data_IF_788826651600
#
_entry.id   IF_788826651600
#
_cell.length_a   1.000
_cell.length_b   1.000
_cell.length_c   1.000
_cell.angle_alpha   90.00
_cell.angle_beta   90.00
_cell.angle_gamma   90.00
#
_symmetry.space_group_name_H-M   'P 1'
#
loop_
_entity.id
_entity.type
_entity.pdbx_description
1 polymer ?
#
# COMPACT_ATOMS: atom_id res chain seq x y z
N UNK A 1 5.21 6.24 -5.74
CA UNK A 1 4.28 7.94 -6.69
C UNK A 1 4.75 9.19 -6.17
N UNK A 2 3.77 9.61 -5.59
CA UNK A 2 4.06 10.94 -5.01
C UNK A 2 4.46 11.17 -4.08
N UNK A 3 5.01 10.39 -3.13
CA UNK A 3 5.91 11.01 -2.02
C UNK A 3 7.51 10.96 -2.63
N UNK A 4 7.97 9.36 -3.16
CA UNK A 4 9.43 8.87 -4.06
C UNK A 4 9.47 9.79 -5.32
N UNK A 5 8.53 10.11 -6.35
CA UNK A 5 9.00 10.29 -7.53
C UNK A 5 8.77 11.66 -7.37
N UNK A 6 7.62 12.10 -7.21
CA UNK A 6 6.95 14.09 -7.35
C UNK A 6 7.88 14.70 -6.46
N UNK A 7 7.94 14.45 -5.18
CA UNK A 7 7.93 15.19 -3.97
C UNK A 7 9.65 14.72 -3.82
N UNK A 8 9.86 13.67 -3.72
CA UNK A 8 11.76 13.69 -3.38
C UNK A 8 12.48 13.45 -4.58
N UNK A 9 12.24 13.27 -5.94
CA UNK A 9 12.24 13.45 -7.20
C UNK A 9 13.11 14.57 -7.98
N UNK A 10 11.60 15.47 -7.98
CA UNK A 10 11.12 16.82 -8.00
C UNK A 10 10.90 16.39 -9.47
N UNK A 11 10.39 15.05 -10.14
CA UNK A 11 10.00 15.07 -11.08
C UNK A 11 7.85 15.62 -11.43
N UNK A 12 7.71 15.75 -12.71
CA UNK A 12 6.95 16.32 -13.22
C UNK A 12 5.90 14.73 -12.27
N UNK A 13 4.31 15.01 -12.14
CA UNK A 13 3.72 13.93 -11.86
C UNK A 13 3.42 13.01 -13.79
N UNK A 14 3.08 14.23 -14.66
CA UNK A 14 3.13 13.86 -15.61
C UNK A 14 4.00 12.66 -15.97
N UNK A 15 5.37 12.97 -16.08
CA UNK A 15 6.67 12.11 -16.57
C UNK A 15 6.92 10.79 -15.54
N UNK A 16 6.30 10.89 -14.08
CA UNK A 16 6.34 9.98 -13.22
C UNK A 16 4.86 9.07 -13.16
N UNK A 17 3.67 9.49 -14.23
CA UNK A 17 2.59 8.53 -14.35
C UNK A 17 3.54 7.90 -15.99
N UNK A 18 3.58 8.07 -16.30
CA UNK A 18 4.67 7.75 -18.02
C UNK A 18 5.65 6.54 -17.00
N UNK A 19 6.28 6.54 -15.93
CA UNK A 19 7.54 5.82 -15.17
C UNK A 19 6.32 4.53 -14.86
N UNK A 20 4.93 5.15 -13.92
CA UNK A 20 4.07 4.18 -13.74
C UNK A 20 3.10 3.22 -14.76
N UNK A 21 3.21 3.78 -15.79
CA UNK A 21 2.91 3.21 -16.99
C UNK A 21 4.12 1.97 -17.49
N UNK A 22 5.06 2.47 -17.84
CA UNK A 22 6.24 1.23 -18.21
C UNK A 22 6.28 0.64 -16.88
N UNK A 23 6.54 0.44 -15.61
CA UNK A 23 6.71 -0.35 -15.03
C UNK A 23 5.54 -1.19 -15.16
N UNK A 24 3.81 -1.02 -15.56
CA UNK A 24 3.37 -1.88 -15.53
C UNK A 24 3.35 -3.06 -16.56
N UNK A 25 4.10 -2.19 -17.81
CA UNK A 25 4.31 -3.08 -19.09
C UNK A 25 5.49 -3.87 -18.43
N UNK A 26 6.53 -3.64 -18.03
CA UNK A 26 7.27 -4.19 -17.33
C UNK A 26 6.70 -5.73 -17.19
N UNK A 27 5.66 -5.23 -15.94
CA UNK A 27 5.04 -6.31 -15.09
C UNK A 27 4.57 -7.58 -15.82
N UNK A 28 3.72 -6.62 -17.07
CA UNK A 28 3.04 -7.56 -17.75
C UNK A 28 3.83 -8.58 -18.86
N UNK A 29 4.54 -8.04 -18.94
CA UNK A 29 6.19 -8.79 -19.96
C UNK A 29 6.47 -9.65 -18.79
N UNK A 30 7.24 -9.86 -17.28
CA UNK A 30 7.07 -10.96 -16.42
C UNK A 30 6.07 -11.21 -16.09
N UNK A 31 5.09 -11.28 -16.62
CA UNK A 31 3.91 -12.18 -16.10
C UNK A 31 3.68 -13.01 -16.87
N UNK A 32 3.64 -12.64 -18.55
CA UNK A 32 3.72 -13.74 -19.49
C UNK A 32 5.05 -14.47 -19.63
N UNK A 33 5.88 -14.25 -18.48
CA UNK A 33 7.13 -14.94 -18.94
C UNK A 33 7.19 -15.99 -17.38
N UNK A 34 6.18 -15.87 -16.98
CA UNK A 34 5.84 -16.44 -15.44
C UNK A 34 6.49 -16.72 -14.59
N UNK A 35 7.45 -15.13 -14.58
CA UNK A 35 8.36 -14.80 -13.89
C UNK A 35 7.91 -14.34 -12.36
N UNK A 36 6.78 -13.53 -12.47
CA UNK A 36 6.01 -12.97 -11.09
C UNK A 36 5.49 -14.32 -10.78
N UNK A 37 4.83 -14.80 -11.07
CA UNK A 37 4.46 -16.20 -10.06
C UNK A 37 5.61 -17.26 -9.48
N UNK A 38 6.24 -17.46 -10.22
CA UNK A 38 7.80 -18.03 -9.33
C UNK A 38 8.04 -17.41 -8.21
N UNK A 39 8.21 -15.91 -8.39
CA UNK A 39 8.17 -15.04 -7.42
C UNK A 39 7.70 -15.13 -6.36
N UNK A 40 6.51 -15.22 -6.68
CA UNK A 40 5.17 -15.59 -5.38
C UNK A 40 5.14 -16.74 -4.35
N UNK A 41 5.46 -17.88 -5.85
CA UNK A 41 5.36 -18.82 -5.19
C UNK A 41 6.98 -19.60 -4.39
N UNK A 42 7.65 -18.50 -4.28
CA UNK A 42 9.20 -18.90 -3.96
C UNK A 42 9.22 -18.29 -2.16
N UNK A 43 8.07 -17.28 -1.54
CA UNK A 43 8.43 -16.63 -1.06
C UNK A 43 7.64 -16.94 0.30
N UNK A 44 7.94 -17.30 1.35
CA UNK A 44 7.65 -18.13 2.98
C UNK A 44 6.45 -17.21 3.20
N UNK A 45 5.35 -17.92 3.89
CA UNK A 45 4.32 -17.56 4.27
C UNK A 45 4.35 -16.61 5.66
N UNK A 46 5.56 -16.74 6.40
CA UNK A 46 5.96 -15.58 7.41
C UNK A 46 6.12 -14.43 7.30
N UNK A 47 6.96 -14.65 5.77
CA UNK A 47 7.76 -13.19 4.74
C UNK A 47 6.33 -12.76 4.68
N UNK A 48 5.52 -13.15 3.70
CA UNK A 48 4.18 -12.88 3.18
C UNK A 48 3.35 -11.98 4.47
N UNK A 49 3.05 -12.80 5.34
CA UNK A 49 2.45 -12.11 6.18
C UNK A 49 3.08 -11.00 7.57
N UNK A 50 4.43 -10.54 7.12
CA UNK A 50 5.58 -9.41 7.66
C UNK A 50 4.98 -8.73 6.90
N UNK A 51 4.89 -8.84 5.52
CA UNK A 51 4.75 -7.61 4.69
C UNK A 51 3.32 -6.84 5.07
N UNK A 52 2.22 -7.81 5.52
CA UNK A 52 1.02 -6.99 5.32
C UNK A 52 0.66 -6.64 7.01
N UNK A 53 1.73 -7.37 7.77
CA UNK A 53 1.89 -6.62 9.55
C UNK A 53 2.38 -5.33 8.91
N UNK A 54 3.99 -4.78 8.37
CA UNK A 54 4.76 -3.92 8.18
C UNK A 54 3.56 -2.64 7.52
N UNK A 55 3.23 -3.01 6.20
CA UNK A 55 1.99 -1.82 6.01
C UNK A 55 1.36 -1.94 6.41
N UNK A 56 0.88 -2.40 7.82
CA UNK A 56 -0.50 -1.66 8.48
C UNK A 56 0.21 -1.43 9.37
N UNK A 57 1.84 -1.53 10.13
CA UNK A 57 2.41 0.02 11.03
C UNK A 57 2.67 0.82 10.03
N UNK A 58 3.29 0.91 8.74
CA UNK A 58 3.57 1.83 7.84
C UNK A 58 2.19 2.82 8.12
N UNK A 59 0.97 2.35 7.36
CA UNK A 59 -0.19 3.18 6.89
C UNK A 59 -0.41 3.74 8.41
N UNK A 60 -0.46 3.11 9.75
CA UNK A 60 -0.69 3.61 10.95
C UNK A 60 0.17 4.84 11.41
N UNK A 61 1.38 4.67 10.63
CA UNK A 61 2.33 5.46 11.00
C UNK A 61 1.99 7.04 10.80
N UNK A 62 1.51 7.01 9.23
CA UNK A 62 0.86 8.30 8.25
C UNK A 62 -0.43 8.80 8.98
N UNK A 63 -1.08 7.60 9.46
CA UNK A 63 -2.24 8.19 10.60
C UNK A 63 -1.90 8.86 11.15
N UNK A 64 -1.54 8.36 12.25
CA UNK A 64 -0.56 9.45 13.44
C UNK A 64 0.04 10.84 12.95
N UNK A 65 0.90 10.57 12.03
CA UNK A 65 1.53 11.39 10.90
C UNK A 65 -0.09 12.93 10.62
N UNK A 66 -0.92 12.11 9.98
CA UNK A 66 -1.66 13.02 9.52
C UNK A 66 -2.47 13.91 10.65
N UNK A 67 -3.07 13.21 11.76
CA UNK A 67 -3.50 13.32 12.79
C UNK A 67 -2.97 14.26 14.07
N UNK A 68 -1.57 14.63 13.79
CA UNK A 68 -0.63 15.61 14.42
C UNK A 68 -0.25 15.15 16.14
N UNK A 69 -0.23 13.80 16.02
CA UNK A 69 -0.05 12.49 16.86
C UNK A 69 1.49 12.62 16.96
N UNK A 70 2.31 12.49 15.80
CA UNK A 70 3.46 11.73 15.69
C UNK A 70 3.85 13.45 14.94
N UNK A 71 5.14 13.83 14.86
CA UNK A 71 5.75 15.03 14.57
C UNK A 71 7.09 14.88 14.49
N UNK A 72 7.52 15.33 13.39
CA UNK A 72 9.21 15.57 13.06
C UNK A 72 9.86 16.00 14.04
N UNK A 73 10.71 14.98 14.80
CA UNK A 73 11.83 16.14 15.88
C UNK A 73 13.42 15.71 14.60
N UNK A 74 14.34 16.68 15.29
CA UNK A 74 15.53 16.46 14.20
C UNK A 74 16.25 16.06 15.07
N UNK A 75 16.14 15.79 16.43
CA UNK A 75 17.03 14.82 17.34
C UNK A 75 16.82 13.21 17.26
N UNK A 76 15.37 13.34 17.36
CA UNK A 76 15.09 11.67 17.79
C UNK A 76 14.13 10.94 16.39
N UNK A 77 14.51 11.69 14.96
CA UNK A 77 13.58 11.76 14.25
C UNK A 77 12.08 11.76 14.08
N UNK A 78 11.56 11.27 15.06
CA UNK A 78 9.89 11.84 15.86
C UNK A 78 9.93 12.02 17.24
N UNK A 79 8.75 12.77 17.54
CA UNK A 79 8.52 13.11 19.05
C UNK A 79 6.77 13.42 18.94
N UNK A 80 6.07 13.16 19.61
CA UNK A 80 4.84 13.35 20.00
C UNK A 80 4.55 14.80 19.85
N UNK A 81 3.55 14.76 19.04
CA UNK A 81 2.80 16.32 18.40
C UNK A 81 1.87 16.64 20.04
N UNK A 82 2.12 18.04 19.94
CA UNK A 82 0.88 18.99 20.97
C UNK A 82 -0.49 18.62 20.84
N UNK A 83 -1.40 18.39 21.92
CA UNK A 83 -2.75 17.86 22.07
C UNK A 83 -3.62 19.27 20.93
N UNK A 84 -3.94 19.54 20.24
CA UNK A 84 -4.77 20.52 19.70
C UNK A 84 -6.09 20.00 19.60
N UNK A 85 -7.09 21.61 19.62
CA UNK A 85 -8.52 20.74 19.10
C UNK A 85 -8.66 19.70 18.06
N UNK A 86 -7.77 20.39 17.04
CA UNK A 86 -8.12 18.79 15.85
C UNK A 86 -7.49 17.56 16.05
N UNK A 87 -6.63 17.84 16.67
CA UNK A 87 -5.62 16.46 17.21
C UNK A 87 -6.82 15.48 18.11
N UNK A 88 -7.48 16.28 18.86
CA UNK A 88 -8.48 15.69 19.59
C UNK A 88 -10.03 15.57 19.03
N UNK A 89 -10.40 16.34 17.95
CA UNK A 89 -11.52 15.80 16.96
C UNK A 89 -11.23 14.70 16.46
N UNK A 90 -10.08 14.43 15.89
CA UNK A 90 -9.63 12.67 15.15
C UNK A 90 -9.34 11.94 16.32
N UNK A 91 -8.58 12.08 17.42
CA UNK A 91 -8.65 11.34 18.65
C UNK A 91 -10.44 10.78 19.15
N UNK A 92 -11.16 11.37 19.15
CA UNK A 92 -12.35 11.40 19.17
C UNK A 92 -13.62 10.50 18.29
N UNK A 93 -12.84 10.90 16.78
CA UNK A 93 -13.24 9.88 15.96
C UNK A 93 -12.91 8.73 15.80
N UNK A 94 -11.50 8.71 15.97
CA UNK A 94 -11.15 6.96 16.62
C UNK A 94 -11.48 6.46 17.51
N UNK A 95 -12.39 6.85 18.81
CA UNK A 95 -12.75 6.18 19.46
C UNK A 95 -14.11 6.21 19.44
N UNK A 96 -14.93 6.73 18.13
CA UNK A 96 -16.02 6.39 17.77
C UNK A 96 -15.95 4.92 17.24
N UNK A 97 -14.59 5.02 15.98
CA UNK A 97 -14.37 3.86 15.35
C UNK A 97 -14.39 2.50 16.28
N UNK A 98 -13.47 2.75 17.28
CA UNK A 98 -13.65 1.44 18.33
C UNK A 98 -14.86 1.26 18.98
N UNK A 99 -15.09 2.44 19.48
CA UNK A 99 -16.63 1.88 20.03
C UNK A 99 -17.64 0.88 19.17
N UNK A 100 -17.87 1.59 17.88
CA UNK A 100 -18.62 0.84 17.10
C UNK A 100 -17.97 -0.48 16.46
N UNK A 101 -16.91 -0.25 15.93
CA UNK A 101 -16.04 -1.80 15.82
C UNK A 101 -16.45 -3.31 17.03
N UNK A 102 -16.41 -2.35 18.44
CA UNK A 102 -16.29 -3.26 19.32
C UNK A 102 -17.93 -4.02 19.53
N UNK A 103 -18.86 -3.14 18.95
CA UNK A 103 -20.39 -3.57 18.87
C UNK A 103 -20.82 -4.13 17.72
N UNK A 104 -19.86 -4.44 16.76
CA UNK A 104 -19.40 -5.11 15.63
C UNK A 104 -20.82 -4.33 14.68
N UNK A 105 -21.02 -3.01 14.81
CA UNK A 105 -21.83 -2.36 13.76
C UNK A 105 -21.00 -1.93 12.39
N UNK A 106 -21.75 -2.16 11.37
CA UNK A 106 -21.16 -2.12 9.58
C UNK A 106 -20.63 -0.42 9.39
N UNK A 107 -19.71 -0.48 8.84
CA UNK A 107 -19.27 1.13 8.71
C UNK A 107 -18.45 1.63 9.48
N UNK A 108 -18.54 1.30 10.92
CA UNK A 108 -17.72 2.15 11.88
C UNK A 108 -16.61 3.10 11.16
N UNK A 109 -15.85 2.65 10.26
CA UNK A 109 -14.80 3.81 10.00
C UNK A 109 -15.61 4.46 9.24
N UNK A 110 -16.63 4.62 8.27
CA UNK A 110 -17.37 6.02 7.75
C UNK A 110 -18.23 6.55 8.84
N UNK A 111 -18.88 6.16 9.81
CA UNK A 111 -19.25 7.10 11.01
C UNK A 111 -18.50 7.68 11.66
N UNK A 112 -17.28 7.50 12.29
CA UNK A 112 -16.00 7.86 12.96
C UNK A 112 -15.93 9.35 12.05
N UNK A 113 -15.54 8.87 10.76
CA UNK A 113 -15.04 9.75 9.75
C UNK A 113 -16.31 11.31 9.61
N UNK A 114 -17.47 10.82 9.63
CA UNK A 114 -18.83 11.40 9.64
C UNK A 114 -18.87 12.39 10.62
N UNK A 115 -18.23 11.43 11.92
CA UNK A 115 -18.56 11.93 13.16
C UNK A 115 -17.74 12.94 13.22
N UNK A 116 -16.21 13.02 13.00
CA UNK A 116 -15.35 14.05 13.43
C UNK A 116 -15.12 15.17 12.57
N UNK A 117 -15.97 14.91 11.49
CA UNK A 117 -16.22 16.31 10.33
C UNK A 117 -17.08 16.80 11.04
N UNK A 118 -18.35 16.53 11.41
CA UNK A 118 -19.43 17.20 11.76
C UNK A 118 -19.11 17.95 12.82
N UNK A 119 -18.33 17.50 13.83
CA UNK A 119 -17.96 17.81 14.99
C UNK A 119 -16.59 19.37 14.98
N UNK A 120 -16.03 18.92 13.76
CA UNK A 120 -15.06 19.95 13.16
C UNK A 120 -15.59 21.47 12.75
N UNK A 121 -16.61 20.91 11.90
CA UNK A 121 -17.85 21.58 11.00
C UNK A 121 -18.76 22.35 12.19
N UNK A 122 -19.16 22.10 13.35
CA UNK A 122 -19.91 22.82 14.65
C UNK A 122 -18.67 23.77 14.83
N UNK A 123 -17.30 23.11 15.25
CA UNK A 123 -16.37 24.26 15.99
C UNK A 123 -15.65 25.22 15.00
N UNK A 124 -16.55 25.36 13.57
CA UNK A 124 -15.69 25.91 12.53
C UNK A 124 -14.48 26.05 12.36
N UNK A 125 -13.82 24.53 12.01
CA UNK A 125 -12.54 23.95 11.55
C UNK A 125 -12.73 23.46 10.11
N UNK A 126 -14.09 24.07 9.66
CA UNK A 126 -14.63 23.18 8.27
C UNK A 126 -15.33 24.51 7.12
N UNK A 127 -15.01 24.64 6.22
CA UNK A 127 -15.36 25.50 5.68
C UNK A 127 -16.47 24.23 4.70
N UNK A 128 -17.68 25.47 4.73
CA UNK A 128 -19.35 25.15 3.82
C UNK A 128 -18.78 24.70 2.32
N UNK A 129 -19.06 23.58 1.81
CA UNK A 129 -18.96 23.28 0.52
C UNK A 129 -19.95 24.72 -0.30
N UNK A 130 -19.24 24.75 -1.25
CA UNK A 130 -19.54 25.66 -2.41
C UNK A 130 -21.17 24.85 -3.28
N UNK A 131 -20.92 24.22 -3.37
CA UNK A 131 -21.81 22.87 -4.33
C UNK A 131 -22.29 21.71 -3.45
N UNK A 132 -23.11 20.78 -3.50
CA UNK A 132 -23.57 19.77 -2.71
C UNK A 132 -23.11 18.58 -3.74
N UNK A 133 -23.80 18.80 -5.46
CA UNK A 133 -23.33 17.96 -6.48
C UNK A 133 -22.47 18.78 -7.14
N UNK A 134 -21.28 18.52 -7.81
CA UNK A 134 -20.56 18.61 -8.85
C UNK A 134 -20.28 17.60 -10.32
N UNK A 135 -21.42 19.20 -11.25
CA UNK A 135 -21.61 18.11 -12.64
C UNK A 135 -20.40 17.66 -13.19
N UNK A 136 -19.31 19.10 -12.97
CA UNK A 136 -18.46 20.15 -13.80
C UNK A 136 -17.21 19.06 -13.60
N UNK A 137 -17.17 17.80 -13.85
CA UNK A 137 -15.69 16.78 -13.86
C UNK A 137 -15.21 16.83 -15.47
N UNK A 138 -13.83 17.59 -14.83
CA UNK A 138 -12.60 18.09 -15.52
C UNK A 138 -11.81 16.57 -15.87
N UNK A 139 -12.32 15.45 -16.61
CA UNK A 139 -11.19 14.67 -16.26
C UNK A 139 -10.16 14.67 -17.43
N UNK A 140 -10.55 16.06 -18.45
CA UNK A 140 -9.24 16.04 -19.36
C UNK A 140 -7.95 16.64 -19.04
N UNK A 141 -8.24 16.62 -17.33
CA UNK A 141 -7.05 17.22 -17.07
C UNK A 141 -6.11 16.61 -16.23
N UNK A 142 -6.61 15.23 -16.25
CA UNK A 142 -5.56 14.13 -15.79
C UNK A 142 -5.37 13.16 -16.86
N UNK A 143 -6.46 12.65 -17.61
CA UNK A 143 -6.63 11.45 -18.61
C UNK A 143 -5.83 12.03 -19.92
N UNK A 144 -4.68 10.90 -19.89
CA UNK A 144 -3.65 11.20 -21.43
C UNK A 144 -2.69 11.95 -21.30
N UNK A 145 -2.59 12.15 -19.66
CA UNK A 145 -1.39 13.60 -19.70
C UNK A 145 -0.32 13.15 -19.53
N UNK A 146 -0.14 11.83 -19.39
CA UNK A 146 1.10 10.70 -18.95
C UNK A 146 2.14 11.52 -19.73
N UNK A 147 3.26 11.27 -19.42
CA UNK A 147 4.87 11.56 -20.46
C UNK A 147 5.35 10.20 -20.75
N UNK A 148 5.19 9.46 -21.35
CA UNK A 148 6.43 8.44 -21.53
C UNK A 148 7.60 8.78 -22.01
N UNK A 149 7.51 9.50 -22.85
CA UNK A 149 8.75 10.05 -23.50
C UNK A 149 10.07 10.62 -22.47
N UNK A 150 9.27 11.24 -21.50
CA UNK A 150 10.11 11.79 -20.51
C UNK A 150 10.58 10.74 -19.52
N UNK A 151 9.52 9.72 -19.58
CA UNK A 151 10.18 8.85 -18.71
C UNK A 151 11.06 7.38 -19.23
N UNK A 152 11.64 7.80 -20.71
CA UNK A 152 12.19 6.94 -21.07
C UNK A 152 13.65 7.61 -20.88
N UNK A 153 14.09 8.92 -20.57
CA UNK A 153 14.79 9.18 -20.02
C UNK A 153 16.16 8.01 -19.33
N UNK A 154 17.31 7.85 -19.90
CA UNK A 154 18.29 7.17 -19.02
C UNK A 154 18.26 7.43 -17.49
N UNK A 155 18.71 8.78 -16.81
CA UNK A 155 18.27 9.05 -15.62
C UNK A 155 17.06 8.41 -14.44
N UNK A 156 16.30 8.02 -15.56
CA UNK A 156 14.72 7.33 -14.93
C UNK A 156 14.60 5.88 -14.78
N UNK A 157 15.37 5.50 -15.17
CA UNK A 157 15.59 4.01 -15.84
C UNK A 157 15.98 3.13 -14.25
N UNK A 158 16.82 3.92 -13.26
CA UNK A 158 16.84 3.81 -12.29
C UNK A 158 15.17 3.59 -11.70
N UNK A 159 14.68 4.37 -11.73
CA UNK A 159 13.17 4.72 -11.26
C UNK A 159 12.25 3.60 -11.70
N UNK A 160 12.40 4.00 -12.71
CA UNK A 160 11.59 2.60 -13.48
C UNK A 160 11.27 1.35 -12.53
N UNK A 161 12.48 0.34 -12.48
CA UNK A 161 13.28 -0.53 -12.07
C UNK A 161 12.84 -0.30 -10.47
N UNK A 162 13.10 0.92 -9.76
CA UNK A 162 12.66 1.06 -8.30
C UNK A 162 10.75 1.04 -7.82
N UNK A 163 10.73 1.88 -9.21
CA UNK A 163 9.24 1.70 -9.20
C UNK A 163 8.50 0.20 -8.97
N UNK A 164 8.99 -0.31 -9.85
CA UNK A 164 8.39 -1.80 -10.68
C UNK A 164 9.26 -2.99 -9.20
N UNK A 165 10.05 -2.50 -8.93
CA UNK A 165 10.70 -3.36 -7.46
C UNK A 165 9.59 -3.49 -6.17
N UNK A 166 9.02 -2.39 -5.87
CA UNK A 166 8.29 -1.68 -5.13
C UNK A 166 6.93 -2.17 -5.97
N UNK A 167 6.05 -2.16 -6.50
CA UNK A 167 4.88 -2.54 -7.18
C UNK A 167 5.00 -4.21 -6.91
N UNK A 168 5.72 -4.50 -7.63
CA UNK A 168 5.90 -6.03 -7.35
C UNK A 168 5.48 -6.57 -6.10
N UNK A 169 6.32 -6.52 -5.09
CA UNK A 169 6.14 -6.97 -3.90
C UNK A 169 4.60 -6.33 -3.46
N UNK A 170 4.29 -5.11 -3.34
CA UNK A 170 3.26 -4.54 -3.13
C UNK A 170 1.95 -5.14 -3.22
N UNK A 171 1.80 -5.59 -4.69
CA UNK A 171 0.81 -6.05 -5.31
C UNK A 171 0.67 -7.81 -4.93
N UNK A 172 1.75 -8.38 -4.74
CA UNK A 172 1.88 -9.78 -4.41
C UNK A 172 0.92 -9.53 -2.87
N UNK A 173 1.80 -8.85 -1.85
CA UNK A 173 1.63 -9.06 -0.35
C UNK A 173 -0.39 -8.96 -0.37
N UNK A 174 -0.68 -8.35 -0.82
CA UNK A 174 -2.23 -7.34 -0.36
C UNK A 174 -3.37 -8.42 -1.62
N UNK A 175 -2.23 -9.00 -2.50
CA UNK A 175 -2.97 -10.36 -3.66
C UNK A 175 -3.12 -11.31 -2.66
N UNK A 176 -2.22 -11.54 -2.07
CA UNK A 176 -2.18 -13.10 -1.48
C UNK A 176 -2.86 -13.09 -0.34
N UNK A 177 -2.83 -12.21 0.09
CA UNK A 177 -3.61 -12.03 1.46
C UNK A 177 -5.13 -12.22 1.61
N UNK A 178 -5.24 -11.35 0.29
CA UNK A 178 -6.78 -11.37 -0.40
C UNK A 178 -7.62 -12.55 -0.68
N UNK A 179 -6.30 -13.52 -1.64
CA UNK A 179 -6.78 -14.80 -2.04
C UNK A 179 -7.01 -15.42 -0.77
N UNK A 180 -6.40 -16.03 0.53
CA UNK A 180 -6.18 -16.46 1.26
C UNK A 180 -7.74 -16.33 2.07
N UNK A 181 -7.80 -15.15 2.59
CA UNK A 181 -9.00 -14.48 3.04
C UNK A 181 -10.14 -15.21 2.33
N UNK A 182 -9.80 -15.05 0.67
CA UNK A 182 -11.52 -15.37 0.20
C UNK A 182 -11.43 -16.71 -0.10
N UNK A 183 -10.90 -17.35 0.10
CA UNK A 183 -10.51 -19.17 0.12
C UNK A 183 -10.21 -19.48 -1.14
N UNK A 184 -9.41 -18.68 -1.81
CA UNK A 184 -8.93 -19.21 -4.15
C UNK A 184 -7.90 -19.91 -3.28
N UNK A 185 -7.22 -20.33 -2.33
CA UNK A 185 -5.99 -21.16 -2.68
C UNK A 185 -6.48 -22.72 -2.23
N UNK A 186 -5.40 -23.67 -3.17
CA UNK A 186 -5.78 -24.76 -3.42
C UNK A 186 -5.10 -25.47 -1.65
N UNK A 187 -4.86 -27.02 -1.53
CA UNK A 187 -4.67 -27.39 -0.50
C UNK A 187 -3.05 -27.17 -0.37
N UNK A 188 -2.33 -26.98 -1.18
CA UNK A 188 -0.72 -26.87 -1.24
C UNK A 188 -0.16 -25.28 -0.77
N UNK A 189 -1.67 -24.77 -0.58
CA UNK A 189 -1.84 -23.22 -0.31
C UNK A 189 -1.18 -22.37 -1.53
N UNK A 190 -1.18 -22.81 -2.59
CA UNK A 190 -1.34 -21.54 -4.18
C UNK A 190 -2.49 -21.88 -4.70
N UNK A 191 -2.49 -20.18 -5.17
CA UNK A 191 -3.40 -19.61 -5.70
C UNK A 191 -3.96 -20.01 -7.24
N UNK A 192 -4.89 -20.26 -7.33
CA UNK A 192 -5.52 -20.90 -8.62
C UNK A 192 -5.43 -19.97 -9.54
N UNK A 193 -5.06 -19.70 -10.73
CA UNK A 193 -5.24 -18.50 -11.52
C UNK A 193 -4.07 -17.52 -11.56
N UNK A 194 -3.34 -17.67 -10.42
CA UNK A 194 -2.14 -16.31 -10.51
C UNK A 194 -1.51 -15.92 -11.60
N UNK A 195 -1.01 -16.54 -12.40
CA UNK A 195 -0.92 -15.55 -13.61
C UNK A 195 -1.28 -14.63 -14.03
N UNK A 196 -2.80 -15.19 -14.11
CA UNK A 196 -4.44 -14.30 -14.93
C UNK A 196 -4.41 -12.76 -13.89
N UNK A 197 -4.17 -13.63 -12.21
CA UNK A 197 -4.47 -12.65 -11.81
C UNK A 197 -3.17 -11.27 -11.42
N UNK A 198 -2.33 -11.85 -12.05
CA UNK A 198 -1.24 -10.78 -11.82
C UNK A 198 -1.06 -9.88 -13.62
N UNK A 199 -1.56 -10.28 -14.44
CA UNK A 199 -1.60 -10.16 -15.90
C UNK A 199 -2.77 -8.80 -15.09
N UNK A 200 -3.98 -9.31 -15.05
CA UNK A 200 -4.82 -8.39 -14.75
C UNK A 200 -4.33 -7.33 -13.83
N UNK A 201 -3.98 -7.44 -12.76
CA UNK A 201 -3.38 -5.82 -11.73
C UNK A 201 -2.20 -5.25 -12.69
N UNK A 202 -1.20 -5.74 -13.51
CA UNK A 202 -0.54 -5.19 -14.46
C UNK A 202 -1.35 -4.08 -15.47
N UNK A 203 -2.23 -4.78 -15.96
CA UNK A 203 -3.24 -4.02 -16.86
C UNK A 203 -4.58 -2.99 -16.06
N UNK A 204 -4.21 -3.11 -15.30
CA UNK A 204 -5.31 -2.43 -14.31
C UNK A 204 -4.22 -1.21 -14.13
N UNK A 205 -2.92 -1.41 -13.75
CA UNK A 205 -1.74 -0.73 -13.27
C UNK A 205 -1.63 0.30 -14.23
N UNK A 206 -1.24 -0.13 -15.87
CA UNK A 206 -1.17 0.64 -16.84
C UNK A 206 -2.25 1.40 -17.19
N UNK A 207 -3.36 0.76 -17.21
CA UNK A 207 -4.81 1.72 -17.76
C UNK A 207 -5.03 2.39 -16.60
N UNK A 208 -5.18 2.31 -15.25
CA UNK A 208 -4.71 3.49 -14.29
C UNK A 208 -3.82 4.75 -14.55
N UNK A 209 -2.70 4.81 -15.39
CA UNK A 209 -1.70 5.59 -15.40
C UNK A 209 -2.38 6.18 -16.62
N UNK A 210 -2.78 5.84 -17.78
CA UNK A 210 -3.62 6.49 -18.77
C UNK A 210 -4.38 7.09 -18.38
N UNK A 211 -5.32 7.21 -17.34
CA UNK A 211 -6.15 7.57 -16.33
C UNK A 211 -5.91 8.41 -15.78
N UNK A 212 -4.72 9.01 -15.22
CA UNK A 212 -3.98 9.81 -14.22
C UNK A 212 -3.79 9.17 -13.14
N UNK A 213 -3.82 7.86 -12.88
CA UNK A 213 -4.13 7.77 -11.64
C UNK A 213 -2.39 6.89 -10.68
N UNK A 214 -1.87 6.94 -9.79
CA UNK A 214 -1.09 5.92 -9.79
C UNK A 214 -1.50 4.51 -9.42
N UNK A 215 -0.19 3.79 -9.56
CA UNK A 215 -0.75 1.93 -9.44
C UNK A 215 -1.72 1.73 -8.59
N UNK A 216 -2.15 1.10 -9.50
CA UNK A 216 -3.47 0.46 -8.61
C UNK A 216 -3.45 -1.27 -7.77
N UNK A 217 -3.90 -1.65 -7.42
CA UNK A 217 -3.54 -2.88 -6.84
C UNK A 217 -4.48 -3.21 -5.94
N UNK A 218 -4.68 -4.38 -5.63
CA UNK A 218 -6.05 -5.08 -4.28
C UNK A 218 -5.50 -4.52 -3.28
N UNK A 219 -6.74 -3.71 -2.77
CA UNK A 219 -6.57 -3.31 -1.08
C UNK A 219 -6.56 -4.48 -0.19
N UNK A 220 -6.34 -4.48 1.24
CA UNK A 220 -6.23 -5.39 2.20
C UNK A 220 -7.84 -5.07 2.71
N UNK A 221 -8.58 -3.74 2.92
CA UNK A 221 -9.90 -3.42 2.76
C UNK A 221 -10.59 -4.90 2.29
N UNK A 222 -10.41 -5.24 1.25
CA UNK A 222 -11.20 -6.15 -0.05
C UNK A 222 -11.62 -6.94 1.27
N UNK A 223 -10.87 -7.75 2.19
CA UNK A 223 -10.59 -8.53 3.15
C UNK A 223 -12.04 -8.50 3.96
N UNK A 224 -12.86 -7.25 4.12
CA UNK A 224 -13.61 -7.02 4.98
C UNK A 224 -14.85 -7.28 3.77
N UNK A 225 -14.70 -6.65 2.89
CA UNK A 225 -15.98 -7.42 2.04
C UNK A 225 -15.98 -8.92 1.60
N UNK A 226 -14.84 -9.55 1.70
CA UNK A 226 -14.77 -11.03 1.99
C UNK A 226 -15.31 -11.58 2.73
N UNK A 227 -14.77 -11.25 4.07
CA UNK A 227 -15.33 -11.52 5.43
C UNK A 227 -17.13 -11.34 5.61
N UNK A 228 -17.94 -10.22 4.76
CA UNK A 228 -19.13 -10.22 4.81
C UNK A 228 -19.81 -10.96 3.24
N UNK A 229 -18.75 -12.15 2.74
CA UNK A 229 -19.57 -12.83 1.93
C UNK A 229 -19.01 -12.45 0.25
N UNK A 230 -18.25 -10.83 0.36
CA UNK A 230 -18.49 -10.29 -1.07
C UNK A 230 -17.19 -11.45 -1.90
N UNK A 231 -17.89 -12.16 -2.52
CA UNK A 231 -16.94 -13.33 -3.09
C UNK A 231 -16.96 -13.39 -4.67
N UNK A 232 -17.19 -12.55 -5.24
CA UNK A 232 -17.73 -12.06 -6.58
C UNK A 232 -17.05 -10.71 -7.26
N UNK A 233 -16.62 -11.22 -8.18
CA UNK A 233 -16.48 -9.93 -9.28
C UNK A 233 -17.09 -9.02 -9.42
N UNK A 234 -18.77 -9.12 -9.26
CA UNK A 234 -19.74 -8.13 -8.81
C UNK A 234 -19.61 -7.21 -7.80
N UNK A 235 -19.11 -7.83 -6.71
CA UNK A 235 -18.99 -7.07 -5.34
C UNK A 235 -17.58 -5.56 -6.10
N UNK A 236 -16.82 -5.91 -7.02
CA UNK A 236 -15.74 -4.85 -7.24
C UNK A 236 -16.25 -4.50 -8.46
N UNK A 237 -16.84 -4.71 -9.17
CA UNK A 237 -17.53 -3.78 -10.23
C UNK A 237 -19.17 -2.67 -9.66
N UNK A 238 -19.35 -3.40 -8.66
CA UNK A 238 -20.80 -2.63 -8.11
C UNK A 238 -19.94 -1.42 -6.81
N UNK A 239 -18.93 -1.88 -6.74
CA UNK A 239 -17.74 -1.01 -5.77
C UNK A 239 -17.56 0.03 -6.46
N UNK A 240 -16.75 -0.22 -7.95
CA UNK A 240 -16.25 0.60 -8.97
C UNK A 240 -17.26 1.74 -9.07
N UNK A 241 -18.68 1.37 -9.47
CA UNK A 241 -19.76 2.14 -10.03
C UNK A 241 -20.15 3.10 -8.68
N UNK A 242 -20.09 3.15 -7.64
CA UNK A 242 -20.15 3.95 -6.26
C UNK A 242 -18.49 4.87 -6.33
N UNK A 243 -18.23 4.19 -6.82
CA UNK A 243 -16.82 5.20 -6.72
C UNK A 243 -16.56 6.14 -7.57
N UNK A 244 -17.10 5.69 -9.32
CA UNK A 244 -17.55 6.56 -10.10
C UNK A 244 -19.12 7.99 -9.40
N UNK A 245 -20.14 7.10 -9.10
CA UNK A 245 -21.07 7.99 -8.49
C UNK A 245 -20.39 9.01 -7.59
N UNK A 246 -19.29 8.87 -7.06
CA UNK A 246 -19.23 9.60 -5.88
C UNK A 246 -18.37 10.68 -5.92
N UNK A 247 -18.14 10.34 -7.69
CA UNK A 247 -17.54 11.87 -7.96
C UNK A 247 -18.14 12.98 -8.01
N UNK A 248 -20.16 12.81 -8.41
CA UNK A 248 -20.76 13.68 -8.54
C UNK A 248 -20.99 14.34 -6.92
N UNK A 249 -20.14 14.01 -6.12
CA UNK A 249 -20.36 14.51 -4.50
C UNK A 249 -18.68 14.77 -4.21
N UNK A 250 -17.68 14.55 -5.12
CA UNK A 250 -16.43 15.37 -4.62
C UNK A 250 -16.08 17.08 -3.87
N UNK A 251 -17.02 17.53 -4.34
CA UNK A 251 -17.43 18.97 -3.12
C UNK A 251 -17.85 18.53 -1.48
N UNK A 252 -18.12 17.71 -1.52
CA UNK A 252 -18.51 17.19 -0.29
C UNK A 252 -17.49 15.65 0.27
N UNK A 253 -16.77 15.34 -0.50
CA UNK A 253 -15.48 14.61 0.30
C UNK A 253 -14.30 15.58 0.68
N UNK A 254 -14.41 16.52 -0.19
CA UNK A 254 -13.17 17.96 -0.16
C UNK A 254 -13.81 18.82 1.09
N UNK A 255 -14.10 18.89 1.48
CA UNK A 255 -14.54 19.48 3.01
C UNK A 255 -14.14 18.77 4.45
N UNK A 256 -14.04 17.37 4.21
CA UNK A 256 -13.38 16.49 4.99
C UNK A 256 -11.84 16.60 5.38
N UNK A 257 -11.32 16.65 6.65
CA UNK A 257 -10.31 17.51 6.91
C UNK A 257 -9.10 16.78 6.79
N UNK A 258 -7.79 16.35 6.62
CA UNK A 258 -7.15 15.51 6.54
C UNK A 258 -6.58 14.51 8.40
N UNK A 259 -7.10 15.58 9.25
CA UNK A 259 -7.09 14.28 11.01
C UNK A 259 -8.61 14.00 10.79
N UNK A 260 -9.41 14.08 10.27
CA UNK A 260 -10.92 13.15 10.44
C UNK A 260 -10.73 12.10 9.55
N UNK A 261 -9.93 11.76 8.73
CA UNK A 261 -9.89 10.61 7.62
C UNK A 261 -8.47 10.03 8.60
N UNK A 262 -7.68 10.63 9.01
CA UNK A 262 -6.14 9.90 9.74
C UNK A 262 -6.56 8.59 10.84
N UNK A 263 -8.04 8.82 11.65
CA UNK A 263 -8.24 7.65 12.49
C UNK A 263 -8.51 6.17 11.67
N UNK A 264 -8.80 6.16 10.66
CA UNK A 264 -9.33 5.12 9.42
C UNK A 264 -8.15 4.66 9.00
N UNK A 265 -6.90 5.28 9.08
CA UNK A 265 -5.90 4.84 8.70
C UNK A 265 -5.13 3.60 9.58
N UNK A 266 -5.29 4.67 11.29
CA UNK A 266 -4.77 3.84 12.29
C UNK A 266 -5.75 2.07 12.43
N UNK A 267 -6.93 2.43 12.23
CA UNK A 267 -7.79 1.23 12.40
C UNK A 267 -7.61 -0.03 11.09
N UNK A 268 -7.38 0.50 10.13
CA UNK A 268 -7.37 -0.53 8.73
C UNK A 268 -5.57 -0.62 9.61
N UNK A 269 -4.41 0.01 10.03
CA UNK A 269 -3.48 -0.73 10.65
C UNK A 269 -3.46 -1.76 11.31
N UNK A 270 -4.57 -1.62 12.22
CA UNK A 270 -4.77 -2.13 13.43
C UNK A 270 -5.61 -3.83 13.03
N UNK A 271 -6.18 -3.45 11.65
CA UNK A 271 -6.59 -4.61 10.64
C UNK A 271 -5.64 -5.67 10.30
N UNK A 272 -5.06 -5.04 9.69
CA UNK A 272 -3.62 -5.73 8.68
C UNK A 272 -2.85 -6.21 10.07
N UNK A 273 -2.79 -5.45 10.93
CA UNK A 273 -1.73 -6.40 11.82
C UNK A 273 -2.41 -7.86 12.57
N UNK A 274 -3.22 -8.38 12.41
CA UNK A 274 -3.63 -9.77 12.89
C UNK A 274 -2.83 -10.60 11.98
N UNK A 275 -2.30 -10.40 11.01
CA UNK A 275 -1.32 -10.97 10.12
C UNK A 275 -0.08 -11.69 10.64
N UNK A 276 0.10 -10.93 12.48
CA UNK A 276 1.17 -10.87 13.06
C UNK A 276 1.30 -12.72 14.02
N UNK A 277 0.08 -12.94 13.64
CA UNK A 277 -0.69 -14.38 14.29
C UNK A 277 -0.52 -15.96 13.19
N UNK A 278 0.24 -14.99 12.01
CA UNK A 278 0.36 -16.59 11.36
C UNK A 278 2.06 -16.48 11.15
N UNK A 279 3.06 -15.47 11.72
CA UNK A 279 4.20 -15.86 12.25
C UNK A 279 4.65 -16.21 13.35
N UNK A 280 5.75 -17.83 12.97
CA UNK A 280 6.31 -18.21 14.08
C UNK A 280 7.64 -17.55 14.66
N UNK A 281 7.10 -16.60 15.66
CA UNK A 281 8.42 -16.16 16.33
C UNK A 281 9.62 -17.01 17.79
N UNK A 282 8.97 -18.42 17.77
CA UNK A 282 10.00 -19.05 18.36
C UNK A 282 11.30 -19.62 17.11
N UNK A 283 10.77 -19.85 15.70
CA UNK A 283 11.67 -20.14 14.73
C UNK A 283 12.90 -18.98 14.68
N UNK A 284 13.90 -18.55 15.00
CA UNK A 284 14.85 -17.47 14.33
C UNK A 284 14.90 -17.07 13.23
N UNK A 285 14.75 -18.67 12.38
CA UNK A 285 15.38 -18.44 10.97
C UNK A 285 14.11 -17.66 10.18
N UNK A 286 12.57 -17.78 10.48
CA UNK A 286 12.01 -17.24 10.30
C UNK A 286 11.30 -15.93 10.73
N UNK A 287 11.64 -16.02 12.19
CA UNK A 287 10.62 -14.38 13.02
C UNK A 287 11.96 -13.70 12.88
N UNK A 288 13.25 -13.72 12.43
CA UNK A 288 14.00 -12.17 12.01
C UNK A 288 14.03 -11.53 10.75
N UNK A 289 13.61 -12.14 9.79
CA UNK A 289 13.74 -11.69 8.09
C UNK A 289 11.89 -10.97 8.99
N UNK A 290 10.99 -11.44 8.77
CA UNK A 290 10.07 -10.95 8.92
C UNK A 290 10.12 -9.91 10.35
N UNK A 291 10.65 -10.03 11.03
CA UNK A 291 10.69 -8.47 11.86
C UNK A 291 11.62 -7.44 11.50
N UNK A 292 12.26 -7.60 10.18
CA UNK A 292 13.22 -6.80 9.71
C UNK A 292 12.14 -6.41 8.41
N UNK A 293 11.53 -7.19 7.97
CA UNK A 293 10.47 -6.69 7.05
C UNK A 293 9.21 -5.44 7.86
N UNK A 294 8.75 -6.38 8.88
CA UNK A 294 7.63 -4.91 9.97
C UNK A 294 8.08 -3.91 10.11
N UNK A 295 9.71 -4.06 10.62
CA UNK A 295 10.06 -2.62 11.40
C UNK A 295 10.60 -1.78 9.82
N UNK A 296 11.23 -2.16 8.71
CA UNK A 296 11.78 -1.37 7.92
C UNK A 296 10.90 -1.18 7.12
N UNK A 297 10.02 -1.40 6.70
CA UNK A 297 8.76 -1.06 5.98
C UNK A 297 8.09 0.55 6.94
N UNK A 298 7.92 0.26 7.99
CA UNK A 298 6.92 1.17 8.60
C UNK A 298 8.08 2.32 9.69
N UNK A 299 9.61 2.00 9.19
CA UNK A 299 10.69 3.36 9.47
C UNK A 299 11.21 3.81 8.72
N UNK A 300 11.14 3.07 7.40
CA UNK A 300 11.93 3.65 5.96
C UNK A 300 11.24 4.34 5.19
N UNK A 301 9.92 4.44 5.45
CA UNK A 301 8.85 4.93 4.73
C UNK A 301 8.58 4.26 3.20
N UNK A 302 9.11 3.34 3.19
CA UNK A 302 9.28 2.74 2.16
C UNK A 302 9.22 0.94 2.16
N UNK A 303 8.05 0.61 1.39
CA UNK A 303 7.97 -0.56 1.69
C UNK A 303 9.01 -1.58 0.64
N UNK A 304 9.44 -1.31 -0.43
CA UNK A 304 10.67 -1.47 -1.23
C UNK A 304 11.78 -1.90 -0.10
N UNK A 305 12.26 -1.25 0.53
CA UNK A 305 13.33 -0.87 1.11
C UNK A 305 13.00 -2.04 2.34
N UNK A 306 11.78 -2.03 3.46
CA UNK A 306 12.01 -3.49 3.97
C UNK A 306 12.05 -4.17 3.27
N UNK A 307 11.25 -4.69 2.35
CA UNK A 307 11.08 -6.25 2.01
C UNK A 307 12.79 -6.23 1.68
N UNK A 308 13.73 -5.85 1.05
CA UNK A 308 14.76 -5.69 0.55
C UNK A 308 15.62 -6.24 1.71
N UNK A 309 15.99 -5.61 2.46
CA UNK A 309 16.01 -5.89 3.56
C UNK A 309 16.00 -7.40 3.98
N UNK A 310 14.55 -7.28 4.45
CA UNK A 310 13.76 -8.66 4.75
C UNK A 310 14.28 -10.00 4.04
N UNK A 311 13.80 -9.78 2.50
CA UNK A 311 14.59 -11.22 1.77
C UNK A 311 16.21 -11.30 1.83
N UNK A 312 16.85 -10.30 1.49
CA UNK A 312 18.70 -10.73 1.97
C UNK A 312 18.65 -10.92 3.53
N UNK A 313 17.82 -10.91 3.67
CA UNK A 313 18.08 -10.99 5.41
C UNK A 313 17.75 -12.97 5.55
N UNK A 314 16.38 -12.77 5.06
CA UNK A 314 15.80 -14.34 4.79
C UNK A 314 17.05 -15.64 4.71
N UNK A 315 17.47 -15.24 3.22
CA UNK A 315 18.63 -16.18 2.54
C UNK A 315 19.86 -15.90 3.11
N UNK A 316 20.36 -15.10 4.01
CA UNK A 316 21.70 -15.13 4.43
C UNK A 316 20.94 -15.64 5.66
N UNK A 317 20.36 -15.78 6.72
CA UNK A 317 19.92 -16.51 7.79
C UNK A 317 19.85 -17.68 7.34
N UNK A 318 19.30 -18.33 6.63
CA UNK A 318 19.15 -19.61 5.85
C UNK A 318 20.85 -20.27 5.04
N UNK A 319 21.26 -19.37 4.57
CA UNK A 319 22.81 -20.06 4.32
C UNK A 319 23.97 -19.87 5.38
N UNK A 320 23.79 -19.61 6.65
CA UNK A 320 24.74 -18.91 7.72
C UNK A 320 24.16 -20.50 8.93
N UNK A 321 22.29 -20.44 9.01
CA UNK A 321 22.45 -22.11 9.18
C UNK A 321 22.58 -23.37 8.31
N UNK A 322 23.35 -23.07 7.40
CA UNK A 322 23.72 -24.44 6.76
C UNK A 322 22.84 -25.35 5.97
N UNK A 323 21.01 -24.20 5.70
CA UNK A 323 20.08 -24.79 4.90
C UNK A 323 19.96 -24.00 3.45
N UNK A 324 20.85 -23.45 2.82
CA UNK A 324 20.54 -22.63 1.56
C UNK A 324 20.14 -23.36 0.56
N UNK A 325 20.08 -24.60 0.70
CA UNK A 325 19.36 -25.81 0.13
C UNK A 325 18.14 -25.65 -0.23
N UNK A 326 17.53 -25.57 1.13
CA UNK A 326 16.11 -24.95 1.73
C UNK A 326 15.66 -23.74 0.85
N UNK A 327 16.27 -23.24 0.19
CA UNK A 327 16.01 -21.84 0.12
C UNK A 327 15.58 -21.89 -1.78
N UNK A 328 14.58 -22.01 -2.10
CA UNK A 328 13.68 -21.84 -3.47
C UNK A 328 14.75 -20.91 -4.63
N UNK A 329 15.06 -21.46 -5.89
CA UNK A 329 16.57 -20.54 -6.69
C UNK A 329 15.76 -19.04 -6.67
N UNK A 330 14.72 -18.88 -6.86
CA UNK A 330 13.81 -17.73 -7.10
C UNK A 330 14.12 -16.61 -5.68
N UNK A 331 14.17 -17.31 -4.98
CA UNK A 331 14.42 -16.31 -3.21
C UNK A 331 16.07 -15.49 -3.98
N UNK A 332 16.64 -16.71 -4.01
CA UNK A 332 18.01 -16.09 -4.20
C UNK A 332 18.29 -15.26 -5.75
N UNK A 333 17.37 -15.30 -6.96
CA UNK A 333 17.27 -14.14 -7.50
C UNK A 333 16.61 -13.04 -7.25
N UNK A 334 15.78 -12.68 -5.99
CA UNK A 334 14.82 -11.70 -5.50
C UNK A 334 16.23 -11.78 -4.47
N UNK A 335 17.05 -12.01 -4.21
CA UNK A 335 18.31 -11.23 -3.05
C UNK A 335 18.83 -10.16 -3.90
N UNK A 336 19.44 -11.00 -5.21
CA UNK A 336 20.62 -10.15 -6.00
C UNK A 336 19.61 -8.96 -6.51
N UNK A 337 18.60 -9.08 -7.17
CA UNK A 337 17.63 -8.50 -6.91
C UNK A 337 17.64 -7.27 -5.86
N UNK A 338 17.64 -7.35 -4.84
CA UNK A 338 17.39 -6.63 -3.19
C UNK A 338 18.62 -5.95 -3.08
N UNK A 339 19.60 -6.57 -3.59
CA UNK A 339 21.06 -5.91 -3.45
C UNK A 339 20.72 -5.01 -4.35
N UNK A 340 20.79 -5.21 -5.74
CA UNK A 340 20.98 -4.42 -6.39
C UNK A 340 19.82 -3.03 -6.36
N UNK A 341 18.77 -3.19 -6.29
CA UNK A 341 17.76 -2.05 -5.39
C UNK A 341 18.35 -1.13 -4.37
N UNK A 342 18.94 -1.73 -3.32
CA UNK A 342 19.63 -0.96 -2.56
C UNK A 342 20.89 -0.41 -2.94
N UNK A 343 21.46 -0.81 -3.72
CA UNK A 343 22.58 -0.21 -4.56
C UNK A 343 22.25 1.16 -5.28
N UNK A 344 21.05 0.51 -6.09
CA UNK A 344 21.24 2.07 -6.83
C UNK A 344 20.25 3.46 -6.33
N UNK A 345 19.81 2.36 -5.26
CA UNK A 345 18.29 3.95 -4.52
C UNK A 345 20.05 4.39 -3.81
N UNK A 346 20.77 4.08 -2.96
CA UNK A 346 22.07 4.79 -2.93
C UNK A 346 22.84 5.32 -3.66
N UNK A 347 23.25 4.96 -4.94
CA UNK A 347 24.08 5.86 -5.65
C UNK A 347 22.83 6.53 -5.94
N UNK A 348 21.70 6.74 -6.18
CA UNK A 348 20.68 8.22 -6.57
C UNK A 348 21.02 9.16 -5.52
N UNK A 349 20.82 8.74 -4.03
CA UNK A 349 21.68 9.41 -3.01
C UNK A 349 22.77 10.35 -2.52
N UNK A 350 23.66 9.80 -3.44
CA UNK A 350 24.73 10.67 -3.61
C UNK A 350 25.13 11.67 -4.58
N UNK A 351 23.85 12.15 -5.65
CA UNK A 351 24.47 12.54 -7.13
C UNK A 351 23.31 13.52 -6.87
#
# INVERSE_FOLDING_TARGET
FAYSLVLGGKISWQTALGVVFLSGVFFLILTLLGLRKRIVEAIPRSLISAISVGIGLFITFIGLVNLGVVVKNDVTLVSAGKLTPTVLIGLFGLLVMLFLEMKRIKGALLVGIIFATAIAAALGYVQKPDEWISLHLDIKAVVFQLDILGALKWSLFGSIFSLMFMDMFDSIGTLVACCHQANMVDEKGRIKGLDRLLSIDAIATMTGALLGTSTTTSYIESAAGIEQGGRTGLTSIVTGVFFLLALLFVPLVGIVPPYATAPALIMVGLFMMKEVKAIDFANVEEAFPSFIIMVMIALSYSISTGLAFGFISYTLIKAVAGKAGDVKPAMWVITVLSLAFLTVEKLKSLS
#
